data_IF_430571357845
#
_entry.id   IF_430571357845
#
_cell.length_a   1.000
_cell.length_b   1.000
_cell.length_c   1.000
_cell.angle_alpha   90.00
_cell.angle_beta   90.00
_cell.angle_gamma   90.00
#
_symmetry.space_group_name_H-M   'P 1'
#
loop_
_entity.id
_entity.type
_entity.pdbx_description
1 polymer ?
#
# COMPACT_ATOMS: atom_id res chain seq x y z
N UNK A 1 18.61 -17.29 9.45
CA UNK A 1 17.61 -16.90 8.25
C UNK A 1 16.04 -16.77 8.96
N UNK A 2 15.14 -16.04 8.26
CA UNK A 2 13.59 -16.37 8.36
C UNK A 2 13.48 -16.82 7.36
N UNK A 3 12.85 -18.28 7.18
CA UNK A 3 12.30 -18.24 5.33
C UNK A 3 11.45 -17.47 5.09
N UNK A 4 11.21 -17.48 3.66
CA UNK A 4 10.39 -16.50 2.81
C UNK A 4 8.89 -16.53 3.29
N UNK A 5 8.37 -17.99 3.56
CA UNK A 5 7.43 -17.84 4.43
C UNK A 5 6.97 -17.56 5.40
N UNK A 6 8.13 -17.48 6.20
CA UNK A 6 7.67 -16.96 7.81
C UNK A 6 7.35 -15.60 7.49
N UNK A 7 7.96 -14.22 6.65
CA UNK A 7 8.58 -13.22 6.27
C UNK A 7 7.28 -12.43 5.56
N UNK A 8 6.44 -13.96 4.50
CA UNK A 8 5.41 -13.40 4.30
C UNK A 8 4.44 -13.36 5.18
N UNK A 9 4.19 -14.80 5.75
CA UNK A 9 3.13 -14.74 7.49
C UNK A 9 3.59 -13.27 7.82
N UNK A 10 4.66 -13.00 8.38
CA UNK A 10 4.52 -11.92 9.54
C UNK A 10 4.38 -10.31 8.59
N UNK A 11 3.66 -10.11 7.57
CA UNK A 11 3.30 -9.30 6.83
C UNK A 11 1.78 -9.34 7.13
N UNK A 12 1.11 -10.35 7.14
CA UNK A 12 -0.57 -10.26 7.31
C UNK A 12 -1.50 -9.78 7.91
N UNK A 13 -1.09 -9.23 9.09
CA UNK A 13 -1.82 -8.23 9.78
C UNK A 13 -1.77 -7.11 8.84
N UNK A 14 -0.50 -6.64 8.82
CA UNK A 14 -0.31 -5.41 7.96
C UNK A 14 -0.99 -5.34 6.78
N UNK A 15 -0.96 -6.11 5.82
CA UNK A 15 -1.61 -6.35 4.58
C UNK A 15 -3.43 -6.58 4.56
N UNK A 16 -4.14 -7.21 5.88
CA UNK A 16 -5.09 -7.57 6.21
C UNK A 16 -5.40 -5.80 6.58
N UNK A 17 -5.08 -5.39 7.60
CA UNK A 17 -5.28 -3.63 7.82
C UNK A 17 -5.78 -2.96 6.44
N UNK A 18 -4.64 -2.83 5.28
CA UNK A 18 -4.99 -2.23 3.78
C UNK A 18 -5.62 -2.52 3.33
N UNK A 19 -6.23 -3.66 3.34
CA UNK A 19 -7.87 -4.28 2.56
C UNK A 19 -8.97 -3.60 3.48
N UNK A 20 -9.30 -3.84 4.57
CA UNK A 20 -9.56 -3.15 5.89
C UNK A 20 -10.22 -1.63 4.85
N UNK A 21 -8.80 -1.03 5.50
CA UNK A 21 -8.56 0.50 4.87
C UNK A 21 -9.29 1.08 3.47
N UNK A 22 -9.00 0.11 2.75
CA UNK A 22 -9.59 0.57 1.55
C UNK A 22 -10.73 0.21 1.17
N UNK A 23 -11.12 -1.14 1.45
CA UNK A 23 -12.81 -1.08 1.65
C UNK A 23 -13.19 0.15 1.98
N UNK A 24 -13.02 -0.07 3.52
CA UNK A 24 -13.71 1.78 4.23
C UNK A 24 -13.63 2.24 3.73
N UNK A 25 -13.06 3.36 2.88
CA UNK A 25 -12.64 4.43 1.99
C UNK A 25 -12.11 3.59 0.78
N UNK A 26 -13.35 3.30 0.23
CA UNK A 26 -13.24 2.87 -1.94
C UNK A 26 -13.48 4.00 -2.39
N UNK A 27 -12.87 4.30 -3.48
CA UNK A 27 -12.72 5.23 -4.54
C UNK A 27 -13.21 4.88 -5.66
N UNK A 28 -14.04 5.41 -6.14
CA UNK A 28 -14.25 5.17 -7.47
C UNK A 28 -13.08 5.70 -8.70
N UNK A 29 -13.34 5.19 -9.98
CA UNK A 29 -12.34 5.33 -11.07
C UNK A 29 -12.16 7.07 -11.21
N UNK A 30 -11.12 7.51 -11.86
CA UNK A 30 -10.47 8.61 -11.70
C UNK A 30 -10.04 10.20 -10.37
N UNK A 31 -11.01 9.11 -8.98
CA UNK A 31 -11.34 10.13 -7.58
C UNK A 31 -10.35 9.04 -6.42
N UNK A 32 -9.13 8.36 -7.39
CA UNK A 32 -8.63 7.82 -6.45
C UNK A 32 -7.12 8.50 -5.43
N UNK A 33 -7.55 9.49 -5.02
CA UNK A 33 -6.60 10.46 -4.44
C UNK A 33 -5.96 9.87 -3.11
N UNK A 34 -7.04 9.45 -2.01
CA UNK A 34 -6.21 8.69 -0.62
C UNK A 34 -5.55 8.04 -1.30
N UNK A 35 -5.91 6.83 -2.28
CA UNK A 35 -5.82 5.05 -2.65
C UNK A 35 -4.28 5.40 -2.85
N UNK A 36 -3.97 6.72 -3.75
CA UNK A 36 -2.96 7.14 -4.46
C UNK A 36 -1.57 7.15 -3.57
N UNK A 37 -2.34 8.11 -2.81
CA UNK A 37 -1.52 8.74 -1.91
C UNK A 37 -0.76 8.32 -0.70
N UNK A 38 -1.66 6.93 -0.24
CA UNK A 38 -1.08 5.77 0.78
C UNK A 38 -0.20 4.83 -0.39
N UNK A 39 -0.42 4.86 -1.40
CA UNK A 39 0.64 3.67 -1.86
C UNK A 39 1.86 4.14 -2.07
N UNK A 40 2.03 5.94 -2.56
CA UNK A 40 2.84 6.24 -2.40
C UNK A 40 3.95 6.62 -1.39
N UNK A 41 3.32 6.90 -0.32
CA UNK A 41 4.07 6.86 0.88
C UNK A 41 4.52 5.42 1.83
N UNK A 42 3.75 4.44 1.07
CA UNK A 42 4.08 3.10 1.40
C UNK A 42 5.66 2.72 0.45
N UNK A 43 5.39 3.00 -0.76
CA UNK A 43 6.53 2.54 -1.66
C UNK A 43 7.70 3.61 -1.31
N UNK A 44 7.37 4.79 -0.74
CA UNK A 44 8.44 5.72 -0.49
C UNK A 44 9.50 5.38 0.81
N UNK A 45 8.51 4.67 1.45
CA UNK A 45 8.82 4.44 2.88
C UNK A 45 10.01 3.43 2.83
N UNK A 46 9.58 2.32 1.62
CA UNK A 46 10.21 1.00 1.10
C UNK A 46 11.50 1.28 0.22
N UNK A 47 11.63 2.91 -0.40
CA UNK A 47 12.83 3.10 -0.82
C UNK A 47 12.88 3.15 -2.38
N UNK A 48 11.65 3.05 -2.51
CA UNK A 48 11.41 3.16 -4.35
C UNK A 48 11.45 4.65 -4.68
N UNK A 49 11.80 5.25 -5.96
CA UNK A 49 11.57 6.10 -6.35
C UNK A 49 10.21 5.91 -7.22
N UNK A 50 9.65 7.46 -7.19
CA UNK A 50 8.21 6.89 -7.54
C UNK A 50 8.03 8.25 -8.96
N UNK A 51 7.13 7.69 -9.63
CA UNK A 51 6.93 8.86 -10.49
C UNK A 51 5.37 9.12 -10.49
N UNK A 52 5.14 10.27 -10.30
CA UNK A 52 4.44 10.53 -9.32
C UNK A 52 3.50 11.59 -10.89
N UNK A 53 2.03 11.67 -11.48
CA UNK A 53 1.15 12.75 -12.34
C UNK A 53 1.92 14.28 -11.47
N UNK A 54 2.90 14.42 -12.25
CA UNK A 54 2.92 15.95 -12.05
C UNK A 54 1.56 16.56 -13.28
N UNK A 55 1.09 17.53 -13.01
CA UNK A 55 0.01 18.17 -13.12
C UNK A 55 -0.06 18.46 -14.96
#
# INVERSE_FOLDING_TARGET
MESLNQFVNSLAPKLSHWRRDFHHYAESGWVEFRTATLVAEELQQLGYSLALAAK
#
